data_IF_879911824434
#
_entry.id   IF_879911824434
#
_cell.length_a   1.000
_cell.length_b   1.000
_cell.length_c   1.000
_cell.angle_alpha   90.00
_cell.angle_beta   90.00
_cell.angle_gamma   90.00
#
_symmetry.space_group_name_H-M   'P 1'
#
loop_
_entity.id
_entity.type
_entity.pdbx_description
1 polymer ?
#
# COMPACT_ATOMS: atom_id res chain seq x y z
N UNK A 1 3.32 6.37 -19.81
CA UNK A 1 2.24 6.20 -18.61
C UNK A 1 2.14 6.67 -17.16
N UNK A 2 2.85 8.03 -16.85
CA UNK A 2 2.63 9.27 -16.56
C UNK A 2 1.29 9.96 -16.60
N UNK A 3 1.24 10.22 -17.77
CA UNK A 3 0.81 11.39 -18.17
C UNK A 3 -0.37 10.46 -18.29
N UNK A 4 -1.18 9.72 -18.43
CA UNK A 4 -2.43 9.25 -18.42
C UNK A 4 -2.78 9.21 -16.85
N UNK A 5 -1.98 8.98 -15.76
CA UNK A 5 -2.31 8.81 -14.33
C UNK A 5 -2.49 9.96 -14.15
N UNK A 6 -1.38 11.21 -14.40
CA UNK A 6 -2.17 12.69 -14.15
C UNK A 6 -3.55 13.12 -14.87
N UNK A 7 -3.61 12.95 -15.90
CA UNK A 7 -4.67 12.81 -16.36
C UNK A 7 -6.27 12.75 -15.64
N UNK A 8 -6.05 11.26 -15.00
CA UNK A 8 -6.93 11.15 -14.63
C UNK A 8 -7.51 11.82 -13.10
N UNK A 9 -6.23 12.00 -12.33
CA UNK A 9 -6.20 12.80 -11.11
C UNK A 9 -7.14 14.08 -11.58
N UNK A 10 -6.38 15.11 -12.73
CA UNK A 10 -7.30 16.24 -12.77
C UNK A 10 -8.47 15.91 -13.17
N UNK A 11 -9.48 14.93 -13.40
CA UNK A 11 -10.46 14.54 -13.60
C UNK A 11 -11.56 13.96 -12.78
N UNK A 12 -10.53 13.56 -11.11
CA UNK A 12 -11.44 13.27 -10.08
C UNK A 12 -12.39 13.62 -9.65
N UNK A 13 -13.49 13.45 -9.41
CA UNK A 13 -14.67 13.78 -9.13
C UNK A 13 -15.28 14.60 -9.83
N UNK A 14 -14.93 14.73 -11.19
CA UNK A 14 -15.75 16.07 -12.55
C UNK A 14 -16.78 15.21 -12.73
N UNK A 15 -18.03 15.61 -11.88
CA UNK A 15 -19.30 15.15 -12.78
C UNK A 15 -19.41 14.78 -13.94
N UNK A 16 -19.10 15.76 -15.19
CA UNK A 16 -19.05 15.39 -16.22
C UNK A 16 -18.65 14.31 -16.53
N UNK A 17 -17.90 13.16 -15.87
CA UNK A 17 -17.72 11.48 -16.26
C UNK A 17 -18.53 10.83 -15.50
N UNK A 18 -19.35 11.16 -14.88
CA UNK A 18 -20.81 10.33 -14.09
C UNK A 18 -20.85 10.83 -12.29
N UNK A 19 -21.76 11.07 -11.74
CA UNK A 19 -22.15 10.95 -10.38
C UNK A 19 -23.45 10.14 -10.26
N UNK A 20 -23.11 10.06 -8.88
CA UNK A 20 -24.43 9.52 -8.12
C UNK A 20 -24.72 10.80 -7.62
N UNK A 21 -26.35 10.94 -7.69
CA UNK A 21 -27.39 12.20 -7.03
C UNK A 21 -27.95 11.10 -5.89
N UNK A 22 -27.61 11.88 -4.51
CA UNK A 22 -28.71 11.48 -3.24
C UNK A 22 -29.05 12.41 -2.92
N UNK A 23 -30.26 12.19 -2.97
CA UNK A 23 -31.81 12.68 -2.21
C UNK A 23 -32.01 12.64 -1.10
N UNK A 24 -32.25 13.39 -0.32
CA UNK A 24 -32.79 13.14 1.40
C UNK A 24 -34.24 13.58 1.38
N UNK A 25 -34.85 12.31 1.83
CA UNK A 25 -36.16 12.06 1.96
C UNK A 25 -37.07 12.97 2.92
N UNK A 26 -36.26 13.35 3.83
CA UNK A 26 -36.77 14.06 4.97
C UNK A 26 -36.66 15.89 4.69
N UNK A 27 -35.62 15.94 4.10
CA UNK A 27 -35.49 18.00 4.04
C UNK A 27 -35.12 18.08 2.16
N UNK A 28 -35.37 17.34 1.70
CA UNK A 28 -35.15 17.41 0.23
C UNK A 28 -33.96 17.95 -0.93
N UNK A 29 -33.13 18.20 0.41
CA UNK A 29 -31.79 18.47 -0.22
C UNK A 29 -30.96 17.63 -1.28
N UNK A 30 -30.57 17.85 -2.16
CA UNK A 30 -30.00 17.05 -3.38
C UNK A 30 -28.79 17.34 -3.59
N UNK A 31 -27.72 15.97 -3.44
CA UNK A 31 -26.34 16.06 -3.36
C UNK A 31 -25.87 15.29 -4.83
N UNK A 32 -24.55 16.08 -5.06
CA UNK A 32 -24.02 15.39 -6.65
C UNK A 32 -22.96 14.63 -5.82
N UNK A 33 -22.29 13.01 -6.16
CA UNK A 33 -21.02 13.17 -5.59
C UNK A 33 -20.68 12.40 -7.30
N UNK A 34 -19.38 13.07 -7.78
CA UNK A 34 -18.94 12.72 -8.93
C UNK A 34 -17.51 11.26 -8.56
N UNK A 35 -17.51 10.62 -9.51
CA UNK A 35 -16.89 9.15 -9.63
C UNK A 35 -15.53 9.30 -9.00
N UNK A 36 -14.92 8.82 -8.59
CA UNK A 36 -13.48 8.66 -8.17
C UNK A 36 -12.85 8.14 -9.46
N UNK A 37 -11.68 8.76 -9.68
CA UNK A 37 -10.51 8.10 -10.58
C UNK A 37 -9.68 6.59 -10.65
N UNK A 38 -9.84 6.73 -9.06
CA UNK A 38 -8.87 5.29 -8.39
C UNK A 38 -7.20 5.02 -8.70
N UNK A 39 -6.97 5.90 -9.15
CA UNK A 39 -5.59 6.45 -9.39
C UNK A 39 -4.89 6.56 -8.65
N UNK A 40 -4.01 5.63 -8.09
CA UNK A 40 -2.60 5.47 -7.40
C UNK A 40 -1.86 6.90 -7.15
N UNK A 41 -2.18 7.90 -8.02
CA UNK A 41 -1.25 9.22 -7.39
C UNK A 41 -2.13 10.21 -6.70
N UNK A 42 -4.00 9.96 -6.88
CA UNK A 42 -5.35 10.49 -6.30
C UNK A 42 -5.05 10.79 -4.80
N UNK A 43 -4.57 11.51 -3.79
CA UNK A 43 -4.20 11.70 -2.53
C UNK A 43 -5.86 10.85 -1.74
N UNK A 44 -6.66 11.35 -2.61
CA UNK A 44 -8.32 11.00 -1.92
C UNK A 44 -8.26 9.75 -2.11
N UNK A 45 -8.84 9.43 -3.06
CA UNK A 45 -8.32 7.83 -3.78
C UNK A 45 -7.67 6.92 -2.78
N UNK A 46 -6.29 7.23 -3.08
CA UNK A 46 -5.35 6.92 -2.25
C UNK A 46 -5.64 6.45 -0.46
N UNK A 47 -6.09 7.67 -0.08
CA UNK A 47 -6.30 7.70 1.03
C UNK A 47 -7.36 6.38 1.90
N UNK A 48 -8.36 6.32 0.53
CA UNK A 48 -9.61 5.75 1.25
C UNK A 48 -9.02 4.01 0.90
N UNK A 49 -8.16 3.81 -0.24
CA UNK A 49 -7.76 2.43 -0.06
C UNK A 49 -6.93 1.79 0.75
N UNK A 50 -5.93 2.79 1.71
CA UNK A 50 -4.99 2.75 2.37
C UNK A 50 -5.91 2.44 3.88
N UNK A 51 -6.81 2.97 4.22
CA UNK A 51 -7.75 3.42 5.23
C UNK A 51 -8.52 1.72 5.23
N UNK A 52 -9.28 1.26 4.26
CA UNK A 52 -9.84 0.25 3.63
C UNK A 52 -9.03 -1.14 4.07
N UNK A 53 -7.67 -0.67 3.48
CA UNK A 53 -7.22 -2.19 3.86
C UNK A 53 -6.22 -1.97 5.50
N UNK A 54 -6.05 -0.58 5.94
CA UNK A 54 -5.99 -1.24 7.73
C UNK A 54 -7.28 -1.41 8.10
N UNK A 55 -8.35 -0.65 8.07
CA UNK A 55 -9.66 -1.51 8.75
C UNK A 55 -9.52 -3.38 8.37
N UNK A 56 -9.38 -3.57 6.97
CA UNK A 56 -9.05 -5.09 7.00
C UNK A 56 -8.02 -5.73 7.62
N UNK A 57 -7.25 -4.97 7.69
CA UNK A 57 -5.95 -5.88 8.82
C UNK A 57 -5.64 -5.72 10.21
N UNK A 58 -6.96 -4.37 10.82
CA UNK A 58 -7.19 -4.76 12.25
C UNK A 58 -8.17 -5.77 12.58
N UNK A 59 -8.94 -6.19 12.04
CA UNK A 59 -9.69 -7.30 12.24
C UNK A 59 -8.74 -8.91 12.06
N UNK A 60 -7.35 -8.69 11.56
CA UNK A 60 -6.60 -9.87 11.40
C UNK A 60 -5.56 -9.87 12.52
N UNK A 61 -5.30 -8.19 13.64
CA UNK A 61 -4.51 -7.94 13.95
C UNK A 61 -4.94 -9.05 15.60
N UNK A 62 -3.52 -9.59 16.35
CA UNK A 62 -3.68 -10.73 17.38
C UNK A 62 -3.11 -9.46 18.62
N UNK A 63 -3.65 -9.06 19.46
CA UNK A 63 -3.54 -8.27 20.46
C UNK A 63 -2.25 -8.53 21.50
N UNK A 64 -1.38 -8.46 20.71
CA UNK A 64 0.26 -8.33 21.24
C UNK A 64 0.90 -7.87 20.72
N UNK A 65 2.99 -7.37 21.99
CA UNK A 65 3.26 -6.45 21.31
C UNK A 65 4.43 -6.92 19.79
N UNK A 66 3.88 -6.19 19.16
CA UNK A 66 4.49 -6.25 17.76
C UNK A 66 5.79 -5.67 17.45
N UNK A 67 6.72 -5.79 16.66
CA UNK A 67 7.93 -5.13 16.28
C UNK A 67 7.77 -5.17 14.96
N UNK A 68 8.44 -3.64 14.48
CA UNK A 68 8.60 -3.47 13.32
C UNK A 68 9.85 -3.45 12.81
N UNK A 69 10.20 -3.82 11.62
CA UNK A 69 11.44 -4.22 10.97
C UNK A 69 11.75 -3.35 9.55
N UNK A 70 12.93 -2.98 9.43
CA UNK A 70 12.83 -2.13 8.04
C UNK A 70 13.76 -2.98 7.66
N UNK A 71 13.76 -3.94 6.28
CA UNK A 71 14.34 -3.90 5.48
C UNK A 71 14.67 -3.30 3.94
N UNK A 72 16.40 -2.76 4.57
CA UNK A 72 16.82 -2.00 3.08
C UNK A 72 17.71 -2.71 1.69
N UNK A 73 17.26 -2.53 0.87
CA UNK A 73 17.95 -3.25 -0.33
C UNK A 73 19.55 -2.36 -0.75
N UNK A 74 20.60 -2.83 -0.64
CA UNK A 74 21.89 -2.30 -1.16
C UNK A 74 21.44 -1.53 -2.46
N UNK A 75 21.83 -0.59 -2.67
CA UNK A 75 21.91 0.34 -4.11
C UNK A 75 22.16 -0.19 -5.24
N UNK A 76 23.13 -1.29 -5.16
CA UNK A 76 23.26 -1.95 -6.44
C UNK A 76 22.05 -2.55 -6.85
N UNK A 77 21.55 -3.37 -6.19
CA UNK A 77 20.60 -4.68 -6.22
C UNK A 77 18.91 -3.61 -7.03
N UNK A 78 18.86 -1.98 -6.54
CA UNK A 78 17.60 -1.64 -6.46
C UNK A 78 17.42 -1.67 -8.67
N UNK A 79 18.48 -1.56 -9.42
CA UNK A 79 18.32 -1.57 -10.61
C UNK A 79 17.63 -2.95 -11.08
N UNK A 80 18.06 -4.05 -10.30
CA UNK A 80 17.87 -5.29 -10.74
C UNK A 80 16.02 -5.48 -10.64
N UNK A 81 15.44 -4.96 -9.37
CA UNK A 81 14.36 -5.03 -9.07
C UNK A 81 13.27 -3.66 -9.75
N UNK A 82 14.19 -2.47 -10.26
CA UNK A 82 13.66 -1.24 -11.17
C UNK A 82 13.45 -1.70 -12.32
N UNK A 83 14.09 -2.43 -13.11
CA UNK A 83 13.91 -3.36 -14.47
C UNK A 83 12.51 -4.33 -14.79
N UNK A 84 12.11 -5.03 -13.67
CA UNK A 84 11.23 -5.93 -13.41
C UNK A 84 10.62 -6.01 -12.32
N UNK A 85 9.20 -5.02 -12.10
CA UNK A 85 8.18 -5.27 -11.14
C UNK A 85 7.51 -6.42 -10.21
N UNK A 86 7.61 -7.41 -11.39
CA UNK A 86 7.47 -8.83 -10.75
C UNK A 86 8.10 -9.40 -9.74
N UNK A 87 9.79 -8.77 -9.83
CA UNK A 87 10.92 -9.63 -8.93
C UNK A 87 10.48 -8.30 -7.50
N UNK A 88 9.56 -7.44 -7.00
CA UNK A 88 9.49 -6.80 -5.98
C UNK A 88 9.05 -8.03 -4.82
N UNK A 89 8.25 -8.94 -5.56
CA UNK A 89 7.36 -10.18 -4.49
C UNK A 89 7.84 -10.88 -3.99
N UNK A 90 9.48 -11.32 -4.60
CA UNK A 90 10.26 -11.66 -3.76
C UNK A 90 10.76 -11.19 -2.49
N UNK A 91 11.10 -9.80 -2.15
CA UNK A 91 12.03 -9.04 -1.31
C UNK A 91 10.76 -9.58 0.10
N UNK A 92 9.33 -9.42 0.08
CA UNK A 92 8.87 -9.88 1.15
C UNK A 92 9.50 -11.16 1.57
N UNK A 93 8.87 -12.12 0.60
CA UNK A 93 9.27 -13.52 1.04
C UNK A 93 10.84 -13.52 1.63
N UNK A 94 11.65 -13.29 0.80
CA UNK A 94 12.75 -12.72 1.66
C UNK A 94 13.32 -12.81 2.78
N UNK A 95 12.80 -11.56 2.96
CA UNK A 95 12.32 -10.71 4.98
C UNK A 95 11.82 -11.49 5.48
N UNK A 96 10.53 -12.42 5.17
CA UNK A 96 9.94 -13.11 5.81
C UNK A 96 10.54 -14.51 6.11
N UNK A 97 11.34 -15.15 5.48
CA UNK A 97 12.36 -16.27 5.72
C UNK A 97 13.82 -16.09 6.55
N UNK A 98 13.76 -14.48 6.28
CA UNK A 98 15.20 -14.30 7.13
C UNK A 98 14.28 -14.10 8.84
N UNK A 99 13.35 -13.93 8.92
CA UNK A 99 12.81 -13.25 10.10
C UNK A 99 12.38 -14.72 10.81
N UNK A 100 11.77 -15.93 10.30
CA UNK A 100 11.28 -16.90 10.60
C UNK A 100 12.31 -17.28 11.02
N UNK A 101 13.29 -17.63 10.23
CA UNK A 101 14.58 -18.88 10.47
C UNK A 101 15.50 -18.01 11.48
N UNK A 102 16.16 -17.09 11.80
CA UNK A 102 16.63 -16.41 12.59
C UNK A 102 15.53 -16.60 14.08
N UNK A 103 14.41 -16.70 14.24
CA UNK A 103 13.14 -16.77 15.30
C UNK A 103 13.51 -18.48 15.51
N UNK A 104 12.99 -19.15 14.67
CA UNK A 104 13.52 -20.52 14.98
C UNK A 104 14.73 -21.03 15.41
N UNK A 105 15.65 -20.51 15.01
CA UNK A 105 17.41 -20.78 15.78
C UNK A 105 17.25 -19.95 17.38
N UNK A 106 16.59 -19.05 17.67
CA UNK A 106 16.44 -18.68 18.98
C UNK A 106 15.29 -19.36 20.22
N UNK A 107 14.23 -20.11 19.64
CA UNK A 107 13.01 -20.73 19.65
C UNK A 107 13.59 -22.55 20.10
N UNK A 108 14.04 -22.67 21.04
CA UNK A 108 14.76 -23.63 21.68
C UNK A 108 13.61 -24.45 22.13
N UNK A 109 12.91 -24.02 22.70
CA UNK A 109 11.90 -24.79 23.40
C UNK A 109 10.36 -24.40 23.60
N UNK A 110 9.67 -23.21 22.91
CA UNK A 110 8.35 -22.74 23.00
C UNK A 110 7.61 -22.72 21.56
N UNK A 111 8.37 -23.61 20.44
CA UNK A 111 7.77 -24.22 18.71
C UNK A 111 6.73 -23.02 18.59
N UNK A 112 6.85 -21.56 18.61
CA UNK A 112 5.99 -20.46 18.24
C UNK A 112 6.37 -20.34 17.12
N UNK A 113 5.05 -20.20 15.76
CA UNK A 113 5.45 -19.49 14.93
C UNK A 113 4.75 -18.06 14.70
N UNK A 114 5.87 -17.45 14.18
CA UNK A 114 6.01 -16.02 13.93
C UNK A 114 4.82 -15.07 13.01
N UNK A 115 3.65 -14.37 13.62
CA UNK A 115 2.63 -13.60 12.95
C UNK A 115 3.73 -12.58 11.64
N UNK A 116 3.83 -12.52 10.88
CA UNK A 116 4.79 -11.52 9.67
C UNK A 116 3.92 -10.34 9.04
N UNK A 117 3.36 -9.72 9.16
CA UNK A 117 3.04 -8.62 8.27
C UNK A 117 3.98 -7.93 7.17
N UNK A 118 4.30 -8.05 5.91
CA UNK A 118 5.13 -7.12 5.06
C UNK A 118 4.44 -6.50 4.20
N UNK A 119 4.84 -5.15 4.04
CA UNK A 119 4.79 -3.96 3.16
C UNK A 119 5.95 -4.01 2.56
N UNK A 120 5.97 -3.57 0.75
CA UNK A 120 6.97 -3.07 0.61
C UNK A 120 6.75 -1.56 -0.44
N UNK A 121 7.59 -0.65 -0.01
CA UNK A 121 7.81 0.44 -0.11
C UNK A 121 8.22 0.79 -1.21
N UNK A 122 8.14 1.16 -2.36
CA UNK A 122 8.96 0.82 -3.68
C UNK A 122 9.37 2.84 -3.95
N UNK A 123 9.00 3.85 -3.51
CA UNK A 123 9.19 5.27 -3.03
C UNK A 123 9.91 5.85 -1.80
N UNK A 124 10.61 6.53 -1.51
CA UNK A 124 11.53 7.22 -0.37
C UNK A 124 10.35 8.78 -0.65
N UNK A 125 10.66 8.88 0.76
CA UNK A 125 10.12 10.65 0.88
C UNK A 125 9.74 11.43 0.13
N UNK A 126 11.16 11.18 -1.01
CA UNK A 126 11.02 12.00 -1.96
C UNK A 126 10.19 11.57 -3.52
N UNK A 127 9.49 10.70 -3.59
CA UNK A 127 8.27 9.72 -4.27
C UNK A 127 9.74 9.42 -5.44
N UNK A 128 11.10 9.52 -5.33
CA UNK A 128 12.74 9.21 -6.30
C UNK A 128 12.14 7.42 -5.90
N UNK A 129 12.29 6.54 -6.61
CA UNK A 129 13.11 5.52 -6.47
C UNK A 129 14.49 6.49 -6.74
N UNK A 130 15.07 5.83 -5.41
CA UNK A 130 16.63 6.04 -5.35
C UNK A 130 17.33 6.02 -6.66
N UNK A 131 17.61 6.83 -7.44
CA UNK A 131 17.74 6.55 -9.08
C UNK A 131 19.31 6.73 -8.59
N UNK A 132 20.35 5.70 -9.16
CA UNK A 132 21.63 5.64 -8.80
C UNK A 132 21.99 6.98 -9.92
N UNK A 133 22.72 8.28 -9.10
CA UNK A 133 23.58 8.98 -10.38
C UNK A 133 24.91 7.94 -10.28
#
# INVERSE_FOLDING_TARGET
MLFKEVKKVMKCKDISNGYIELKCVDCGEIKKVGFTCKSRFCTSCGKVYVDNWVNGMLGKLINVKHRHMVFTIPEELRNYFGKDRDRLKLLPQCAAKAVTSWMYKQNKKEEFTPGIISVIHTFGRDLNLKRIK
#
